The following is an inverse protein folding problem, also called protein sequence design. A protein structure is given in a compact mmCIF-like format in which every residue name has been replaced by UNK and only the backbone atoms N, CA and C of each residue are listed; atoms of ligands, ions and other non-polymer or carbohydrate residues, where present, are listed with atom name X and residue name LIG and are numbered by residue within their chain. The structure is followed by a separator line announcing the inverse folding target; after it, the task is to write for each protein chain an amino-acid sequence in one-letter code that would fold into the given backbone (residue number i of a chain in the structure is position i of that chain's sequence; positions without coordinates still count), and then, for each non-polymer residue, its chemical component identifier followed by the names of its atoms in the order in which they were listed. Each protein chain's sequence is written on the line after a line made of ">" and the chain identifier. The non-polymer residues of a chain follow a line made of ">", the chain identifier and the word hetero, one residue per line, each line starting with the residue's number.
data_IF_036184984113
#
_entry.id   IF_036184984113
#
_cell.length_a   1.000
_cell.length_b   1.000
_cell.length_c   1.000
_cell.angle_alpha   90.00
_cell.angle_beta   90.00
_cell.angle_gamma   90.00
#
_symmetry.space_group_name_H-M   'P 1'
#
loop_
_entity.id
_entity.type
_entity.pdbx_description
1 polymer ?
#
# COMPACT_ATOMS: atom_id res chain seq x y z
N UNK A 1 8.27 9.45 13.93
CA UNK A 1 7.58 8.26 14.50
C UNK A 1 9.04 7.07 13.75
N UNK A 2 9.54 6.53 15.25
CA UNK A 2 10.61 5.70 14.95
C UNK A 2 9.98 4.54 13.90
N UNK A 3 10.97 4.68 12.51
CA UNK A 3 9.91 3.15 11.73
C UNK A 3 10.42 1.79 11.88
N UNK A 4 11.94 2.45 12.19
CA UNK A 4 12.74 0.82 12.62
C UNK A 4 11.46 -0.05 13.88
N UNK A 5 11.28 0.66 14.70
CA UNK A 5 11.14 -0.02 15.72
C UNK A 5 9.42 -0.20 15.29
N UNK A 6 8.80 0.59 14.69
CA UNK A 6 7.37 0.00 13.95
C UNK A 6 7.38 -0.73 13.75
N UNK A 7 8.34 -1.36 12.21
CA UNK A 7 8.12 -2.69 11.54
C UNK A 7 8.61 -3.87 12.23
N UNK A 8 9.67 -3.40 13.50
CA UNK A 8 9.97 -4.95 14.33
C UNK A 8 8.49 -4.83 14.71
N UNK A 9 7.82 -4.16 15.57
CA UNK A 9 6.67 -4.40 16.07
C UNK A 9 5.72 -5.26 15.37
N UNK A 10 5.48 -4.26 14.40
CA UNK A 10 4.46 -5.30 13.11
C UNK A 10 4.56 -6.40 12.82
N UNK A 11 6.08 -6.85 12.65
CA UNK A 11 6.99 -8.07 12.75
C UNK A 11 6.58 -9.45 13.79
N UNK A 12 6.53 -8.95 14.66
CA UNK A 12 6.42 -9.37 16.12
C UNK A 12 5.18 -10.03 16.27
N UNK A 13 4.33 -9.30 16.00
CA UNK A 13 2.18 -9.09 16.60
C UNK A 13 2.16 -9.73 15.37
N UNK A 14 2.77 -9.62 14.11
CA UNK A 14 2.32 -10.29 12.77
C UNK A 14 2.75 -12.38 12.86
N UNK A 15 3.89 -12.34 13.34
CA UNK A 15 4.42 -13.85 13.15
C UNK A 15 3.73 -14.48 14.30
N UNK A 16 3.39 -13.78 15.17
CA UNK A 16 2.83 -15.18 16.48
C UNK A 16 1.58 -15.11 15.90
N UNK A 17 1.09 -14.07 15.31
CA UNK A 17 -0.63 -14.50 14.73
C UNK A 17 -0.83 -15.45 13.65
N UNK A 18 0.48 -15.39 12.76
CA UNK A 18 0.68 -16.38 11.62
C UNK A 18 1.18 -17.73 12.26
N UNK A 19 1.90 -17.70 12.92
CA UNK A 19 2.21 -19.23 13.77
C UNK A 19 1.11 -19.80 14.17
N UNK A 20 -0.03 -19.06 14.93
CA UNK A 20 -0.91 -19.00 15.61
C UNK A 20 -2.59 -19.62 14.86
N UNK A 21 -2.29 -19.54 13.49
CA UNK A 21 -3.38 -19.38 12.93
C UNK A 21 -4.58 -18.84 12.91
N UNK A 22 -4.12 -17.20 13.78
CA UNK A 22 -5.30 -16.07 13.38
C UNK A 22 -4.24 -15.11 12.65
N UNK A 23 -4.16 -15.85 11.18
CA UNK A 23 -4.04 -14.76 9.96
C UNK A 23 -5.16 -13.99 9.75
N UNK A 24 -5.03 -12.55 8.62
CA UNK A 24 -6.14 -12.66 7.77
C UNK A 24 -6.26 -12.67 6.49
N UNK A 25 -7.06 -13.33 6.17
CA UNK A 25 -7.59 -13.87 4.50
C UNK A 25 -8.50 -12.99 3.53
N UNK A 26 -8.20 -12.58 3.28
CA UNK A 26 -9.08 -11.97 1.96
C UNK A 26 -9.89 -13.01 1.22
N UNK A 27 -11.08 -13.59 1.12
CA UNK A 27 -11.72 -14.26 0.97
C UNK A 27 -12.05 -14.22 -0.39
N UNK A 28 -12.29 -12.92 -0.75
CA UNK A 28 -12.98 -12.15 -1.80
C UNK A 28 -11.61 -12.27 -3.10
N UNK A 29 -9.96 -12.31 -2.54
CA UNK A 29 -9.03 -12.13 -3.44
C UNK A 29 -9.32 -12.60 -4.98
N UNK A 30 -9.76 -13.92 -5.38
CA UNK A 30 -9.75 -14.56 -6.27
C UNK A 30 -11.55 -14.26 -6.66
N UNK A 31 -12.51 -13.66 -6.31
CA UNK A 31 -13.89 -13.76 -6.31
C UNK A 31 -14.22 -13.14 -7.21
N UNK A 32 -14.56 -13.68 -8.30
CA UNK A 32 -15.87 -13.16 -9.63
C UNK A 32 -16.82 -12.14 -9.13
N UNK A 33 -16.92 -12.32 -7.78
CA UNK A 33 -18.17 -11.90 -7.56
C UNK A 33 -17.37 -10.43 -6.02
N UNK A 34 -16.80 -10.56 -6.78
CA UNK A 34 -16.06 -9.40 -5.16
C UNK A 34 -16.49 -8.09 -6.47
N UNK A 35 -17.19 -7.17 -6.27
CA UNK A 35 -17.52 -5.89 -6.42
C UNK A 35 -17.53 -4.59 -5.33
N UNK A 36 -16.50 -4.91 -4.49
CA UNK A 36 -16.10 -3.70 -3.77
C UNK A 36 -15.03 -2.91 -4.80
N UNK A 37 -15.46 -1.62 -4.73
CA UNK A 37 -14.55 -1.01 -5.37
C UNK A 37 -14.54 0.66 -4.28
N UNK A 38 -13.66 1.27 -4.61
CA UNK A 38 -12.77 2.57 -4.13
C UNK A 38 -12.39 2.94 -4.82
N UNK A 39 -11.54 4.12 -4.15
CA UNK A 39 -10.31 5.20 -4.88
C UNK A 39 -9.37 5.70 -4.16
N UNK A 40 -8.08 4.88 -4.19
CA UNK A 40 -6.64 5.20 -3.66
C UNK A 40 -5.85 5.95 -4.56
N UNK A 41 -5.49 6.91 -3.79
CA UNK A 41 -4.23 7.94 -4.08
C UNK A 41 -2.73 7.04 -3.90
N UNK A 42 -1.59 6.81 -4.74
CA UNK A 42 -0.96 5.70 -4.63
C UNK A 42 0.45 6.79 -5.15
N UNK A 43 1.49 6.44 -4.81
CA UNK A 43 2.97 6.54 -4.98
C UNK A 43 3.28 5.36 -5.72
N UNK A 44 3.86 5.50 -7.16
CA UNK A 44 4.52 4.64 -7.78
C UNK A 44 5.78 4.37 -7.98
N UNK A 45 6.71 3.02 -7.20
CA UNK A 45 8.21 3.19 -7.26
C UNK A 45 8.51 3.21 -8.50
N UNK A 46 9.84 4.01 -9.24
CA UNK A 46 10.74 3.96 -10.68
C UNK A 46 10.27 2.05 -11.12
N UNK A 47 10.73 1.82 -11.86
CA UNK A 47 10.58 0.91 -12.98
C UNK A 47 12.15 -0.28 -12.45
N UNK A 48 12.89 0.60 -12.00
CA UNK A 48 13.94 -0.18 -11.57
C UNK A 48 14.15 -0.35 -9.86
N UNK A 49 12.98 0.21 -9.09
CA UNK A 49 13.23 -0.34 -8.04
C UNK A 49 11.52 -1.70 -7.88
N UNK A 50 11.03 -1.54 -8.56
CA UNK A 50 10.00 -2.09 -8.92
C UNK A 50 10.20 -3.69 -9.79
N UNK A 51 11.32 -3.86 -10.51
CA UNK A 51 12.24 -4.59 -11.31
C UNK A 51 13.17 -5.84 -9.92
N UNK A 52 13.00 -4.94 -9.14
CA UNK A 52 14.07 -5.58 -7.65
C UNK A 52 13.34 -5.82 -6.86
N UNK A 53 11.95 -5.85 -6.70
CA UNK A 53 10.75 -6.16 -5.76
C UNK A 53 10.49 -8.02 -6.50
N UNK A 54 10.11 -7.43 -7.87
CA UNK A 54 9.73 -8.26 -8.61
C UNK A 54 10.86 -9.88 -9.02
N UNK A 55 12.40 -9.50 -8.93
CA UNK A 55 13.60 -10.66 -8.61
C UNK A 55 13.34 -10.51 -7.06
N UNK A 56 12.84 -9.87 -6.19
CA UNK A 56 13.05 -10.79 -4.86
C UNK A 56 11.50 -12.14 -4.87
N UNK A 57 10.33 -11.29 -5.22
CA UNK A 57 8.92 -12.45 -5.12
C UNK A 57 9.49 -13.54 -6.01
N UNK A 58 10.12 -13.73 -7.22
CA UNK A 58 10.46 -14.70 -7.85
C UNK A 58 11.07 -15.78 -7.08
N UNK A 59 12.09 -15.46 -6.14
CA UNK A 59 12.48 -16.35 -5.30
C UNK A 59 11.39 -16.40 -4.34
N UNK A 60 10.43 -15.93 -3.52
CA UNK A 60 9.74 -16.17 -2.33
C UNK A 60 8.60 -17.38 -3.21
N UNK A 61 8.49 -17.28 -4.29
CA UNK A 61 7.13 -18.18 -5.14
C UNK A 61 7.33 -19.28 -5.63
N UNK A 62 9.41 -19.57 -5.41
CA UNK A 62 9.60 -20.84 -5.43
C UNK A 62 9.58 -21.26 -4.23
N UNK A 63 9.42 -21.55 -3.22
CA UNK A 63 9.34 -21.36 -1.53
C UNK A 63 7.31 -21.92 -1.43
N UNK A 64 6.94 -21.12 -1.99
CA UNK A 64 5.65 -20.47 -1.52
C UNK A 64 4.65 -20.15 -2.42
N UNK A 65 4.20 -21.32 -3.25
CA UNK A 65 3.91 -21.07 -4.75
C UNK A 65 2.12 -20.48 -4.91
N UNK A 66 1.77 -20.87 -3.67
CA UNK A 66 0.11 -20.83 -3.79
C UNK A 66 -0.02 -19.60 -2.99
N UNK A 67 0.86 -18.48 -3.20
CA UNK A 67 0.24 -17.26 -2.38
C UNK A 67 -0.14 -16.05 -3.79
N UNK A 68 -0.88 -15.26 -2.77
CA UNK A 68 -0.73 -13.82 -3.77
C UNK A 68 0.40 -13.25 -4.03
N UNK A 69 0.76 -13.05 -5.38
CA UNK A 69 2.12 -11.99 -5.52
C UNK A 69 1.57 -10.89 -6.75
N UNK A 70 1.85 -9.45 -6.20
CA UNK A 70 1.45 -8.78 -6.80
C UNK A 70 2.16 -8.50 -7.94
N UNK A 71 1.29 -8.11 -9.40
CA UNK A 71 1.98 -7.81 -10.22
C UNK A 71 2.79 -6.38 -10.34
N UNK A 72 3.82 -6.23 -11.20
CA UNK A 72 4.19 -4.73 -11.60
C UNK A 72 3.62 -3.58 -11.60
N UNK A 73 2.51 -3.96 -11.72
CA UNK A 73 1.60 -2.87 -11.99
C UNK A 73 1.10 -2.63 -10.81
N UNK A 74 1.23 -3.42 -9.71
CA UNK A 74 0.44 -3.02 -8.68
C UNK A 74 1.44 -2.77 -7.53
N UNK A 75 2.61 -2.80 -7.47
CA UNK A 75 3.52 -2.84 -7.32
C UNK A 75 3.57 -0.99 -6.36
N UNK A 76 2.66 -0.26 -5.24
CA UNK A 76 2.82 0.93 -5.04
C UNK A 76 2.89 1.49 -3.61
N UNK A 77 3.52 2.55 -3.37
CA UNK A 77 3.35 2.89 -2.16
C UNK A 77 1.82 3.89 -1.17
N UNK A 78 0.85 3.34 -0.73
CA UNK A 78 -0.74 3.82 -0.48
C UNK A 78 -0.02 5.46 -0.17
N UNK A 79 -0.71 5.94 -0.45
CA UNK A 79 -0.58 7.49 0.19
C UNK A 79 -2.25 7.75 0.84
N UNK A 80 -3.28 7.52 0.28
CA UNK A 80 -4.44 7.31 1.38
C UNK A 80 -5.48 7.14 0.15
N UNK A 81 -6.40 6.24 1.15
CA UNK A 81 -7.75 5.45 0.99
C UNK A 81 -8.69 6.84 0.46
N UNK A 82 -8.79 7.56 -0.57
CA UNK A 82 -9.99 8.78 -1.02
C UNK A 82 -11.22 7.77 -0.23
N UNK A 83 -11.86 7.02 -1.00
CA UNK A 83 -12.92 6.00 -1.10
C UNK A 83 -13.02 4.72 -0.19
N UNK A 84 -13.19 4.48 0.72
CA UNK A 84 -12.98 3.55 1.12
C UNK A 84 -13.46 2.02 -0.09
N UNK A 85 -12.63 1.05 0.27
CA UNK A 85 -12.89 -0.18 -1.03
C UNK A 85 -13.78 -0.66 -0.17
N UNK A 86 -15.52 -0.65 -0.81
CA UNK A 86 -17.05 -1.16 -0.39
C UNK A 86 -17.81 -1.69 -1.13
N UNK A 87 -18.33 -2.68 -1.37
CA UNK A 87 -19.29 -3.19 -2.43
C UNK A 87 -20.55 -1.93 -2.67
N UNK A 88 -21.03 -1.66 -3.78
CA UNK A 88 -22.30 -0.47 -4.36
C UNK A 88 -21.63 0.76 -4.01
N UNK A 89 -19.99 0.92 -3.95
CA UNK A 89 -19.86 2.05 -3.89
C UNK A 89 -19.83 2.24 -5.57
N UNK A 90 -20.26 3.46 -6.06
CA UNK A 90 -20.78 4.39 -7.64
C UNK A 90 -19.88 5.45 -7.82
N UNK A 91 -18.91 5.60 -9.03
CA UNK A 91 -18.12 6.46 -9.18
C UNK A 91 -18.95 7.52 -10.00
N UNK A 92 -20.11 7.22 -10.41
CA UNK A 92 -20.97 8.14 -10.72
C UNK A 92 -21.64 9.40 -10.42
N UNK A 93 -21.85 8.57 -8.72
CA UNK A 93 -22.34 9.13 -7.94
C UNK A 93 -21.58 10.83 -7.37
N UNK A 94 -20.10 10.52 -7.84
CA UNK A 94 -18.84 11.57 -7.02
C UNK A 94 -18.76 12.25 -8.23
N UNK A 95 -18.20 13.74 -7.44
CA UNK A 95 -17.90 14.91 -8.35
C UNK A 95 -16.28 14.33 -8.77
N UNK A 96 -16.24 13.83 -9.73
CA UNK A 96 -14.84 13.25 -9.90
C UNK A 96 -13.66 14.26 -10.31
N UNK A 97 -14.16 15.33 -11.41
CA UNK A 97 -13.08 16.71 -11.35
C UNK A 97 -13.02 17.14 -10.39
N UNK A 98 -14.32 17.37 -9.12
CA UNK A 98 -13.53 18.28 -7.67
C UNK A 98 -12.40 17.32 -7.02
N UNK A 99 -12.64 16.13 -6.87
CA UNK A 99 -11.35 15.07 -6.49
C UNK A 99 -9.97 15.59 -6.68
N UNK A 100 -9.97 15.58 -7.70
CA UNK A 100 -8.70 15.76 -8.89
C UNK A 100 -8.28 17.20 -8.54
N UNK A 101 -8.92 18.22 -8.41
CA UNK A 101 -9.59 19.55 -8.23
C UNK A 101 -7.86 19.33 -6.77
N UNK A 102 -9.27 19.09 -5.87
CA UNK A 102 -9.05 19.50 -4.32
C UNK A 102 -7.47 17.98 -4.23
N UNK A 103 -7.05 17.38 -5.01
CA UNK A 103 -5.94 16.63 -4.89
C UNK A 103 -4.02 17.15 -5.45
N UNK A 104 -4.84 17.70 -7.06
CA UNK A 104 -3.83 18.38 -7.53
C UNK A 104 -3.06 20.18 -5.98
N UNK A 105 -4.34 20.54 -5.48
CA UNK A 105 -4.12 21.81 -4.90
C UNK A 105 -3.34 21.12 -3.64
N UNK A 106 -3.82 19.46 -3.13
CA UNK A 106 -2.94 19.58 -1.62
C UNK A 106 -1.67 18.83 -1.98
N UNK A 107 -1.14 18.36 -3.74
CA UNK A 107 0.17 18.03 -4.06
C UNK A 107 0.86 19.52 -4.46
N UNK A 108 0.65 20.48 -4.74
CA UNK A 108 1.11 21.32 -4.55
C UNK A 108 2.13 22.00 -3.65
N UNK A 109 3.35 22.27 -3.84
CA UNK A 109 4.54 22.33 -3.04
C UNK A 109 5.70 21.48 -2.61
N UNK A 110 5.30 20.31 -3.08
CA UNK A 110 6.01 18.88 -2.25
C UNK A 110 6.99 18.35 -3.91
N UNK A 111 7.83 18.70 -3.97
CA UNK A 111 8.12 17.71 -5.10
C UNK A 111 9.56 16.34 -4.92
N UNK A 112 10.20 16.83 -3.67
CA UNK A 112 10.79 15.38 -3.71
C UNK A 112 10.35 14.28 -2.31
N UNK A 113 9.68 13.64 -3.06
CA UNK A 113 9.38 12.23 -2.05
C UNK A 113 10.65 11.31 -2.66
N UNK A 114 11.39 11.28 -1.79
CA UNK A 114 12.54 10.12 -2.15
C UNK A 114 12.08 8.88 -1.11
N UNK A 115 12.20 7.51 -1.45
CA UNK A 115 11.83 6.58 -0.73
C UNK A 115 12.78 5.86 -0.51
N UNK A 116 13.60 4.98 0.19
CA UNK A 116 14.53 4.40 0.23
C UNK A 116 13.79 3.07 0.95
N UNK A 117 13.64 1.67 0.24
CA UNK A 117 13.09 0.85 0.49
C UNK A 117 14.19 -0.66 0.77
N UNK A 118 14.12 -0.72 1.98
CA UNK A 118 15.19 -2.02 2.91
C UNK A 118 14.62 -2.54 3.74
N UNK A 119 14.96 -4.02 3.78
CA UNK A 119 14.05 -5.19 4.03
C UNK A 119 12.96 -5.14 4.00
N UNK A 120 12.18 -6.54 4.76
CA UNK A 120 10.55 -6.49 5.06
C UNK A 120 10.63 -6.94 6.24
N UNK A 121 9.24 -6.98 6.55
CA UNK A 121 8.57 -6.93 7.37
C UNK A 121 6.85 -7.90 7.43
N UNK A 122 5.96 -8.32 8.23
CA UNK A 122 5.41 -8.53 8.23
C UNK A 122 3.72 -8.24 8.56
N UNK A 123 2.34 -8.25 7.83
CA UNK A 123 1.12 -8.02 8.53
C UNK A 123 0.78 -9.27 9.07
N UNK A 124 -0.42 -9.43 9.44
CA UNK A 124 -1.22 -10.61 10.12
C UNK A 124 -1.84 -11.24 8.64
N UNK A 125 -2.10 -10.27 7.37
CA UNK A 125 -1.95 -10.54 6.06
C UNK A 125 -1.08 -11.37 5.03
N UNK A 126 -0.13 -10.82 5.40
CA UNK A 126 1.29 -10.91 4.51
C UNK A 126 2.66 -9.84 4.81
N UNK A 127 3.12 -10.07 3.78
CA UNK A 127 4.65 -9.71 3.89
C UNK A 127 4.45 -8.56 2.90
N UNK A 128 5.38 -7.51 3.58
CA UNK A 128 5.66 -6.12 2.82
C UNK A 128 7.08 -5.65 2.81
N UNK A 129 7.38 -4.83 2.17
CA UNK A 129 8.62 -3.96 1.57
C UNK A 129 8.31 -3.29 2.72
N UNK A 130 9.66 -2.55 3.60
CA UNK A 130 10.08 -1.66 4.37
C UNK A 130 10.43 -0.30 3.45
N UNK A 131 9.51 0.81 3.61
CA UNK A 131 9.38 2.22 3.23
C UNK A 131 10.31 3.16 4.12
N UNK A 132 11.14 3.87 3.79
CA UNK A 132 11.82 4.56 4.69
C UNK A 132 11.95 6.42 3.87
N UNK A 133 11.25 7.42 4.28
CA UNK A 133 11.28 8.31 3.79
C UNK A 133 12.34 9.48 4.24
N UNK A 134 13.21 9.92 3.51
CA UNK A 134 14.13 10.86 4.29
C UNK A 134 13.24 11.71 4.04
N UNK A 135 12.15 12.86 4.16
CA UNK A 135 11.63 13.74 5.30
C UNK A 135 10.01 13.65 5.18
N UNK A 136 9.39 14.65 5.98
CA UNK A 136 8.60 14.85 6.05
C UNK A 136 6.96 14.81 4.84
N UNK A 137 7.81 14.93 3.26
CA UNK A 137 6.69 15.42 2.52
C UNK A 137 5.77 14.66 2.18
N UNK A 138 5.54 12.89 2.31
CA UNK A 138 4.92 12.00 2.50
C UNK A 138 3.39 12.86 3.44
N UNK A 139 4.16 12.86 4.67
CA UNK A 139 2.99 12.73 5.90
C UNK A 139 2.52 14.45 5.47
N UNK A 140 3.35 15.65 5.44
CA UNK A 140 2.69 16.45 4.92
C UNK A 140 1.31 16.40 3.76
N UNK A 141 1.69 15.81 2.91
CA UNK A 141 0.76 15.64 2.03
C UNK A 141 -0.39 15.13 2.66
N UNK A 142 -0.24 14.13 3.02
CA UNK A 142 -1.71 13.19 4.05
C UNK A 142 -2.36 13.75 4.58
N UNK A 143 -1.78 14.68 5.36
CA UNK A 143 -2.25 15.80 6.48
C UNK A 143 -2.73 17.09 5.71
N UNK A 144 -2.78 17.43 4.54
CA UNK A 144 -3.27 18.01 3.86
C UNK A 144 -4.14 17.92 3.28
N UNK A 145 -4.44 16.39 2.35
CA UNK A 145 -5.47 15.81 2.22
C UNK A 145 -6.72 15.16 3.14
N UNK A 146 -6.31 15.27 4.31
CA UNK A 146 -7.49 15.26 5.51
C UNK A 146 -7.69 16.27 6.12
N UNK A 147 -7.51 17.43 5.16
CA UNK A 147 -8.22 18.94 6.24
C UNK A 147 -8.80 19.31 4.61
N UNK A 148 -8.98 19.35 3.73
CA UNK A 148 -9.92 19.38 2.71
C UNK A 148 -10.81 18.09 2.70
#
# INVERSE_FOLDING_TARGET
>A
MNLELHYKKLYSESINKISNDTYEIDNLIDSDKDNRFGITLLVRPSTKVKEKIQKFLEKIKKIEPDQYYYPNSDIHVTVMSIISCYDGFDITKIDLPRYIELIEKCLSGERDLNVTFKGITASPSGIMVRGFMENEGLNNIRERLRKE
#
